data_IF_189902010329
#
_entry.id   IF_189902010329
#
_cell.length_a   1.000
_cell.length_b   1.000
_cell.length_c   1.000
_cell.angle_alpha   90.00
_cell.angle_beta   90.00
_cell.angle_gamma   90.00
#
_symmetry.space_group_name_H-M   'P 1'
#
loop_
_entity.id
_entity.type
_entity.pdbx_description
1 polymer ?
#
# COMPACT_ATOMS: atom_id res chain seq x y z
N UNK A 1 5.96 -2.68 -3.46
CA UNK A 1 7.09 -3.66 -4.32
C UNK A 1 6.66 -4.65 -5.65
N UNK A 2 7.70 -4.86 -6.62
CA UNK A 2 7.30 -5.25 -7.59
C UNK A 2 8.23 -7.26 -8.05
N UNK A 3 7.35 -7.71 -8.35
CA UNK A 3 8.29 -8.61 -9.27
C UNK A 3 9.67 -8.55 -9.52
N UNK A 4 11.07 -9.06 -9.73
CA UNK A 4 11.57 -9.27 -10.94
C UNK A 4 11.17 -9.36 -12.20
N UNK A 5 11.38 -8.33 -12.48
CA UNK A 5 11.43 -8.23 -14.44
C UNK A 5 10.13 -7.75 -14.86
N UNK A 6 9.01 -7.19 -13.94
CA UNK A 6 7.88 -6.08 -14.65
C UNK A 6 8.86 -4.17 -15.20
N UNK A 7 8.62 -4.33 -15.74
CA UNK A 7 9.17 -2.62 -16.64
C UNK A 7 9.08 -1.74 -15.91
N UNK A 8 9.85 -0.69 -15.78
CA UNK A 8 9.22 0.73 -15.27
C UNK A 8 8.09 1.23 -15.54
N UNK A 9 8.03 1.44 -16.73
CA UNK A 9 6.82 2.34 -17.53
C UNK A 9 5.41 1.55 -16.97
N UNK A 10 5.59 -0.27 -16.82
CA UNK A 10 4.24 -0.73 -16.28
C UNK A 10 3.82 -0.36 -14.78
N UNK A 11 4.83 0.00 -13.85
CA UNK A 11 4.76 1.01 -13.42
C UNK A 11 3.98 1.42 -13.14
N UNK A 12 4.99 2.58 -13.68
CA UNK A 12 4.11 4.16 -13.66
C UNK A 12 2.93 4.00 -14.44
N UNK A 13 2.42 3.91 -15.44
CA UNK A 13 1.18 2.95 -15.82
C UNK A 13 0.19 2.85 -14.91
N UNK A 14 0.31 2.16 -14.12
CA UNK A 14 -0.68 1.49 -12.97
C UNK A 14 -0.71 2.19 -11.84
N UNK A 15 0.71 2.58 -11.38
CA UNK A 15 1.07 3.46 -10.27
C UNK A 15 -0.26 5.01 -10.74
N UNK A 16 -0.59 5.71 -11.85
CA UNK A 16 -1.46 6.96 -12.05
C UNK A 16 -2.86 6.45 -12.29
N UNK A 17 -2.98 5.07 -12.90
CA UNK A 17 -4.48 4.35 -13.17
C UNK A 17 -5.09 4.73 -11.74
N UNK A 18 -4.03 3.93 -10.93
CA UNK A 18 -4.76 3.86 -9.36
C UNK A 18 -5.04 5.12 -8.52
N UNK A 19 -3.86 5.81 -8.87
CA UNK A 19 -4.19 7.49 -8.69
C UNK A 19 -5.25 7.95 -9.03
N UNK A 20 -5.97 8.12 -9.96
CA UNK A 20 -6.94 8.39 -10.81
C UNK A 20 -7.78 8.11 -10.49
N UNK A 21 -7.99 6.57 -10.16
CA UNK A 21 -9.23 5.63 -9.34
C UNK A 21 -9.86 5.72 -8.03
N UNK A 22 -8.38 6.11 -7.35
CA UNK A 22 -8.91 6.77 -6.09
C UNK A 22 -9.25 7.97 -5.71
N UNK A 23 -8.73 9.01 -6.89
CA UNK A 23 -9.29 10.43 -6.60
C UNK A 23 -10.99 10.41 -7.39
N UNK A 24 -11.70 9.45 -7.59
CA UNK A 24 -13.21 9.08 -8.12
C UNK A 24 -14.18 9.41 -6.70
N UNK A 25 -15.25 10.45 -7.21
CA UNK A 25 -15.80 10.45 -6.05
C UNK A 25 -16.66 9.15 -5.41
N UNK A 26 -16.88 8.46 -7.06
CA UNK A 26 -18.05 7.48 -6.75
C UNK A 26 -17.18 6.43 -5.85
N UNK A 27 -15.99 5.95 -6.19
CA UNK A 27 -14.73 4.97 -5.78
C UNK A 27 -14.56 5.31 -4.10
N UNK A 28 -14.30 6.94 -3.67
CA UNK A 28 -14.58 7.43 -2.48
C UNK A 28 -15.84 7.03 -1.62
N UNK A 29 -16.69 6.94 -1.96
CA UNK A 29 -17.92 6.85 -1.32
C UNK A 29 -18.02 5.63 -0.96
N UNK A 30 -17.63 4.46 -1.90
CA UNK A 30 -17.92 3.18 -1.62
C UNK A 30 -16.67 2.86 -0.87
N UNK A 31 -15.56 2.89 -0.68
CA UNK A 31 -14.46 2.73 0.24
C UNK A 31 -14.88 3.06 1.49
N UNK A 32 -15.49 4.37 1.61
CA UNK A 32 -15.99 4.98 2.92
C UNK A 32 -16.92 4.03 3.59
N UNK A 33 -18.23 3.64 2.76
CA UNK A 33 -19.21 3.11 3.62
C UNK A 33 -18.30 1.70 3.71
N UNK A 34 -17.86 0.97 3.37
CA UNK A 34 -16.81 0.33 3.79
C UNK A 34 -15.46 0.47 4.87
N UNK A 35 -16.02 1.86 5.79
CA UNK A 35 -14.73 2.25 6.76
C UNK A 35 -13.56 2.36 6.54
N UNK A 36 -13.03 2.17 4.80
CA UNK A 36 -11.88 2.00 4.12
C UNK A 36 -11.73 3.55 4.21
N UNK A 37 -10.58 4.44 4.18
CA UNK A 37 -10.06 5.80 3.96
C UNK A 37 -8.75 5.43 2.83
N UNK A 38 -9.27 5.85 1.77
CA UNK A 38 -8.62 5.99 0.20
C UNK A 38 -7.06 7.16 0.65
N UNK A 39 -5.88 6.29 1.04
CA UNK A 39 -4.79 7.57 0.97
C UNK A 39 -4.27 8.17 -0.25
N UNK A 40 -4.49 7.25 -1.23
CA UNK A 40 -4.30 7.54 -3.00
C UNK A 40 -2.58 7.64 -3.05
N UNK A 41 -1.98 7.17 -2.12
CA UNK A 41 -0.26 7.08 -1.84
C UNK A 41 0.64 7.00 -3.35
N UNK A 42 1.79 7.37 -3.50
CA UNK A 42 2.67 7.18 -4.23
C UNK A 42 3.10 5.89 -4.08
N UNK A 43 3.97 5.17 -5.48
CA UNK A 43 4.48 3.78 -5.18
C UNK A 43 5.63 4.24 -4.11
N UNK A 44 6.48 4.89 -4.59
CA UNK A 44 7.86 5.87 -3.03
C UNK A 44 7.20 5.69 -1.66
N UNK A 45 6.13 6.52 -1.26
CA UNK A 45 5.35 6.22 -0.26
C UNK A 45 4.78 5.31 0.55
N UNK A 46 4.19 4.49 -0.47
CA UNK A 46 3.39 2.97 -0.53
C UNK A 46 4.95 2.08 -0.30
N UNK A 47 5.98 2.20 -0.52
CA UNK A 47 7.17 1.20 -0.37
C UNK A 47 7.93 2.19 1.14
N UNK A 48 7.68 3.08 1.07
CA UNK A 48 8.66 3.51 2.59
C UNK A 48 7.61 3.35 3.80
N UNK A 49 5.94 3.01 3.63
CA UNK A 49 5.00 2.33 4.78
C UNK A 49 5.42 0.99 4.71
N UNK A 50 5.39 0.12 3.88
CA UNK A 50 5.89 -1.02 3.97
C UNK A 50 6.87 -0.86 4.69
N UNK A 51 8.10 -0.28 4.99
CA UNK A 51 9.54 -0.76 5.36
C UNK A 51 9.22 -0.26 6.72
N UNK A 52 8.39 0.87 7.39
CA UNK A 52 7.99 1.20 8.44
C UNK A 52 7.26 0.19 9.12
N UNK A 53 5.98 -0.08 8.23
CA UNK A 53 5.34 -1.65 9.17
C UNK A 53 6.12 -2.61 9.37
N UNK A 54 6.65 -3.34 8.36
CA UNK A 54 7.55 -4.27 8.58
C UNK A 54 8.52 -4.30 10.04
N UNK A 55 9.25 -2.87 10.03
CA UNK A 55 10.33 -2.51 11.07
C UNK A 55 9.54 -2.67 12.75
N UNK A 56 8.04 -2.05 12.11
CA UNK A 56 7.21 -1.98 13.44
C UNK A 56 6.77 -3.70 14.00
N UNK A 57 6.24 -3.88 13.37
CA UNK A 57 5.50 -5.54 13.37
C UNK A 57 6.77 -6.14 13.85
N UNK A 58 8.00 -6.61 13.61
CA UNK A 58 8.72 -7.14 13.83
C UNK A 58 9.63 -6.91 14.93
N UNK A 59 9.68 -5.90 15.10
CA UNK A 59 9.60 -5.14 17.05
C UNK A 59 8.65 -5.44 17.84
N UNK A 60 7.28 -5.43 17.21
CA UNK A 60 6.45 -6.17 18.31
C UNK A 60 6.57 -7.58 18.59
N UNK A 61 6.39 -8.37 17.48
CA UNK A 61 6.86 -9.81 17.33
C UNK A 61 7.90 -10.69 18.03
N UNK A 62 9.14 -9.84 17.95
CA UNK A 62 10.16 -10.35 18.85
C UNK A 62 9.97 -9.80 20.10
N UNK A 63 9.35 -8.27 20.86
CA UNK A 63 9.28 -8.11 22.08
C UNK A 63 7.88 -9.30 22.65
N UNK A 64 7.24 -9.60 21.68
CA UNK A 64 5.70 -10.22 22.59
C UNK A 64 6.25 -11.98 22.16
N UNK A 65 7.20 -12.16 21.86
CA UNK A 65 7.60 -13.59 21.51
C UNK A 65 6.65 -13.93 20.56
N UNK A 66 6.16 -13.98 19.27
CA UNK A 66 5.15 -14.37 18.53
C UNK A 66 6.07 -14.67 16.96
N UNK A 67 5.60 -15.56 16.94
CA UNK A 67 6.30 -16.89 15.85
C UNK A 67 4.85 -17.23 15.06
N UNK A 68 5.01 -17.59 13.71
CA UNK A 68 4.14 -18.14 13.16
C UNK A 68 4.71 -19.61 12.30
N UNK A 69 4.37 -20.43 12.71
CA UNK A 69 5.07 -22.36 12.37
C UNK A 69 4.17 -22.19 11.04
#
# INVERSE_FOLDING_TARGET
MKPIGTSAAIVAKLQNAVQIAMQDPEMKERLSTLGIEPIGSTSEELLATIKSQIKQYTKVAREAKISID
#
